data_IF_049877355336
#
_entry.id   IF_049877355336
#
_cell.length_a   1.000
_cell.length_b   1.000
_cell.length_c   1.000
_cell.angle_alpha   90.00
_cell.angle_beta   90.00
_cell.angle_gamma   90.00
#
_symmetry.space_group_name_H-M   'P 1'
#
loop_
_entity.id
_entity.type
_entity.pdbx_description
1 polymer ?
#
# COMPACT_ATOMS: atom_id res chain seq x y z
N UNK A 1 23.73 61.86 50.35
CA UNK A 1 24.13 60.59 49.71
C UNK A 1 23.21 59.17 50.22
N UNK A 2 22.88 58.64 49.53
CA UNK A 2 22.28 57.27 49.69
C UNK A 2 22.42 56.91 48.17
N UNK A 3 22.69 55.44 48.19
CA UNK A 3 23.09 54.87 46.73
C UNK A 3 21.90 53.85 46.12
N UNK A 4 21.84 54.09 44.99
CA UNK A 4 20.93 52.99 44.17
C UNK A 4 20.98 51.74 43.91
N UNK A 5 19.86 51.20 44.00
CA UNK A 5 19.67 49.81 43.97
C UNK A 5 20.36 48.94 42.97
N UNK A 6 20.39 47.51 42.84
CA UNK A 6 19.57 46.69 42.58
C UNK A 6 19.05 45.40 42.89
N UNK A 7 17.67 45.15 42.97
CA UNK A 7 16.94 44.30 42.98
C UNK A 7 16.74 42.95 42.02
N UNK A 8 17.55 41.94 42.27
CA UNK A 8 17.38 40.49 41.88
C UNK A 8 16.08 40.17 41.64
N UNK A 9 16.11 40.07 40.55
CA UNK A 9 14.49 39.67 39.86
C UNK A 9 14.54 37.85 39.88
N UNK A 10 13.78 37.40 41.10
CA UNK A 10 13.21 36.18 40.95
C UNK A 10 12.35 35.82 39.43
N UNK A 11 13.48 35.53 38.19
CA UNK A 11 12.87 34.91 36.98
C UNK A 11 12.95 33.09 37.42
N UNK A 12 11.32 33.02 37.78
CA UNK A 12 10.60 31.79 37.07
C UNK A 12 11.68 31.49 36.02
N UNK A 13 11.57 29.71 36.11
CA UNK A 13 12.16 29.42 35.20
C UNK A 13 10.68 29.09 34.08
N UNK A 14 11.27 29.19 32.94
CA UNK A 14 9.89 28.98 31.97
C UNK A 14 9.91 28.11 31.92
N UNK A 15 8.55 27.31 32.07
CA UNK A 15 7.82 26.35 31.39
C UNK A 15 8.13 26.02 30.41
N UNK A 16 9.17 25.21 29.64
CA UNK A 16 8.85 24.69 28.57
C UNK A 16 7.45 24.09 28.00
N UNK A 17 7.30 24.42 26.60
CA UNK A 17 6.03 23.95 26.86
C UNK A 17 5.84 22.60 26.79
N UNK A 18 5.04 21.66 27.93
CA UNK A 18 5.15 19.47 27.47
C UNK A 18 4.85 19.65 26.01
N UNK A 19 6.21 18.95 25.38
CA UNK A 19 5.96 18.50 23.69
C UNK A 19 4.52 17.70 24.01
N UNK A 20 3.40 17.97 23.12
CA UNK A 20 2.34 17.54 23.25
C UNK A 20 2.27 16.15 22.33
N UNK A 21 2.92 15.19 23.18
CA UNK A 21 3.27 13.58 22.18
C UNK A 21 1.61 13.07 22.22
N UNK A 22 0.95 13.97 20.53
CA UNK A 22 0.09 12.94 19.84
C UNK A 22 0.10 11.77 19.23
N UNK A 23 -1.23 11.12 20.28
CA UNK A 23 -0.85 9.36 20.42
C UNK A 23 -1.01 8.94 19.05
N UNK A 24 -0.27 8.12 18.18
CA UNK A 24 -0.44 7.50 16.71
C UNK A 24 -1.25 6.29 17.11
N UNK A 25 -1.97 5.79 16.54
CA UNK A 25 -2.55 4.71 16.50
C UNK A 25 -3.56 3.85 14.85
N UNK A 26 -2.89 2.99 14.64
CA UNK A 26 -3.81 2.23 13.48
C UNK A 26 -5.02 1.65 13.41
N UNK A 27 -5.62 1.88 12.73
CA UNK A 27 -7.14 1.03 12.81
C UNK A 27 -7.44 0.72 11.22
N UNK A 28 -7.96 -0.54 11.82
CA UNK A 28 -8.46 -1.35 10.53
C UNK A 28 -9.53 -0.86 9.67
N UNK A 29 -9.80 -0.61 8.26
CA UNK A 29 -10.63 -0.19 7.79
C UNK A 29 -10.77 -1.11 6.54
N UNK A 30 -12.08 -1.57 5.89
CA UNK A 30 -12.14 -1.88 4.74
C UNK A 30 -13.03 -1.44 3.87
N UNK A 31 -12.81 -1.22 2.87
CA UNK A 31 -13.47 -0.51 1.67
C UNK A 31 -13.56 -2.02 0.36
N UNK A 32 -15.13 -1.60 0.09
CA UNK A 32 -15.59 -2.24 -1.63
C UNK A 32 -15.65 -1.50 -2.26
N UNK A 33 -15.11 -1.81 -3.40
CA UNK A 33 -15.18 -0.99 -4.82
C UNK A 33 -15.63 -1.88 -5.55
N UNK A 34 -17.01 -1.64 -6.32
CA UNK A 34 -17.88 -1.79 -7.99
C UNK A 34 -16.77 -0.97 -9.42
N UNK A 35 -16.61 -2.26 -10.33
CA UNK A 35 -16.25 -1.70 -11.35
C UNK A 35 -17.14 -2.32 -12.61
N UNK A 36 -17.12 -1.92 -13.50
CA UNK A 36 -17.62 -2.89 -15.06
C UNK A 36 -16.24 -3.54 -15.58
N UNK A 37 -16.26 -4.29 -15.73
CA UNK A 37 -15.14 -5.10 -17.09
C UNK A 37 -15.70 -5.72 -18.36
N UNK A 38 -15.17 -5.72 -19.40
CA UNK A 38 -15.61 -6.23 -20.69
C UNK A 38 -14.06 -6.78 -21.38
N UNK A 39 -14.11 -7.93 -21.26
CA UNK A 39 -12.93 -8.34 -22.14
C UNK A 39 -11.49 -8.61 -21.47
N UNK A 40 -11.26 -8.60 -19.75
CA UNK A 40 -10.82 -8.09 -18.96
C UNK A 40 -10.13 -6.85 -19.07
N UNK A 41 -11.15 -6.02 -19.72
CA UNK A 41 -10.85 -4.48 -19.40
C UNK A 41 -11.91 -3.18 -18.24
N UNK A 42 -11.20 -2.91 -17.46
CA UNK A 42 -12.25 -2.46 -16.59
C UNK A 42 -12.60 -0.80 -16.99
N UNK A 43 -13.59 -0.88 -17.77
CA UNK A 43 -14.41 0.46 -18.13
C UNK A 43 -14.79 1.30 -17.43
N UNK A 44 -15.09 0.87 -16.04
CA UNK A 44 -15.81 2.44 -14.93
C UNK A 44 -15.54 2.19 -13.80
N UNK A 45 -14.93 2.40 -12.79
CA UNK A 45 -15.61 2.87 -11.83
C UNK A 45 -16.91 3.24 -11.11
N UNK A 46 -17.63 2.96 -10.20
CA UNK A 46 -18.84 2.66 -9.73
C UNK A 46 -19.23 3.65 -8.56
N UNK A 47 -19.02 2.81 -7.55
CA UNK A 47 -19.32 2.93 -6.45
C UNK A 47 -17.96 2.44 -5.42
N UNK A 48 -17.89 3.26 -4.31
CA UNK A 48 -16.61 2.56 -3.02
C UNK A 48 -18.05 2.95 -1.94
N UNK A 49 -17.52 1.93 -1.50
CA UNK A 49 -18.42 1.90 0.09
C UNK A 49 -17.29 1.48 0.99
N UNK A 50 -16.33 2.39 2.47
CA UNK A 50 -16.05 2.16 3.30
C UNK A 50 -16.33 2.03 4.54
N UNK A 51 -16.20 1.10 5.68
CA UNK A 51 -16.16 1.17 6.56
C UNK A 51 -15.06 0.93 7.84
N UNK A 52 -15.39 1.14 9.29
CA UNK A 52 -14.53 0.13 9.84
C UNK A 52 -15.03 -1.31 10.02
N UNK A 53 -14.81 -2.31 9.04
CA UNK A 53 -14.46 -3.79 9.40
C UNK A 53 -15.79 -3.93 8.42
N UNK A 54 -16.10 -5.53 8.19
CA UNK A 54 -16.58 -5.89 6.83
C UNK A 54 -18.33 -5.62 6.84
N UNK A 55 -18.61 -4.34 7.77
CA UNK A 55 -19.79 -4.09 7.61
C UNK A 55 -20.53 -3.61 6.26
N UNK A 56 -19.69 -3.15 5.21
CA UNK A 56 -20.18 -2.50 4.30
C UNK A 56 -20.06 -3.41 3.31
N UNK A 57 -19.69 -4.97 3.30
CA UNK A 57 -19.77 -6.03 2.17
C UNK A 57 -21.22 -6.63 1.67
N UNK A 58 -22.21 -6.32 2.44
CA UNK A 58 -23.53 -6.85 2.52
C UNK A 58 -24.43 -5.36 1.63
N UNK A 59 -24.39 -3.95 1.93
CA UNK A 59 -25.03 -3.29 1.04
C UNK A 59 -24.42 -2.94 -0.20
N UNK A 60 -23.03 -3.30 -0.61
CA UNK A 60 -22.27 -3.16 -0.99
C UNK A 60 -22.82 -4.49 -2.82
N UNK A 61 -22.63 -5.35 -1.67
CA UNK A 61 -23.61 -6.62 -2.33
C UNK A 61 -24.75 -6.30 -3.43
N UNK A 62 -25.48 -5.88 -2.55
CA UNK A 62 -26.64 -5.55 -2.25
C UNK A 62 -26.94 -4.63 -3.41
N UNK A 63 -26.00 -3.54 -3.86
CA UNK A 63 -26.02 -2.53 -4.04
C UNK A 63 -25.64 -3.18 -6.01
N UNK A 64 -25.23 -3.80 -6.02
CA UNK A 64 -23.83 -5.14 -7.38
C UNK A 64 -25.04 -5.43 -7.99
N UNK A 65 -25.66 -6.28 -7.05
CA UNK A 65 -27.12 -6.66 -7.57
C UNK A 65 -28.20 -6.01 -8.40
N UNK A 66 -28.27 -5.07 -7.63
CA UNK A 66 -29.17 -4.16 -8.01
C UNK A 66 -29.02 -3.52 -9.72
N UNK A 67 -27.39 -3.23 -9.60
CA UNK A 67 -27.22 -2.68 -10.40
C UNK A 67 -27.22 -3.24 -12.22
N UNK A 68 -27.10 -4.62 -11.98
CA UNK A 68 -27.09 -6.33 -12.44
C UNK A 68 -28.56 -5.95 -13.33
N UNK A 69 -29.21 -6.08 -11.94
CA UNK A 69 -30.82 -6.03 -12.57
C UNK A 69 -31.31 -5.04 -13.50
N UNK A 70 -30.86 -3.81 -13.03
CA UNK A 70 -31.21 -2.41 -13.82
C UNK A 70 -30.17 -2.81 -15.30
N UNK A 71 -28.97 -2.66 -15.70
CA UNK A 71 -28.79 -3.11 -17.01
C UNK A 71 -28.67 -4.49 -17.55
N UNK A 72 -29.72 -5.46 -16.62
CA UNK A 72 -29.70 -6.71 -17.25
C UNK A 72 -28.26 -7.20 -17.96
N UNK A 73 -27.82 -7.16 -16.92
CA UNK A 73 -26.53 -7.99 -16.70
C UNK A 73 -26.70 -9.60 -16.00
N UNK A 74 -26.03 -10.26 -17.01
CA UNK A 74 -26.40 -11.62 -16.66
C UNK A 74 -25.50 -12.56 -17.17
N UNK A 75 -25.65 -13.71 -16.61
CA UNK A 75 -24.29 -14.72 -17.02
C UNK A 75 -24.04 -15.10 -18.55
N UNK A 76 -24.80 -14.34 -19.57
CA UNK A 76 -24.14 -14.59 -20.68
C UNK A 76 -23.61 -13.43 -21.39
N UNK A 77 -24.07 -12.08 -20.51
CA UNK A 77 -23.50 -10.65 -20.79
C UNK A 77 -21.90 -10.28 -21.35
N UNK A 78 -21.64 -9.43 -22.08
CA UNK A 78 -20.23 -9.93 -22.36
C UNK A 78 -19.74 -8.37 -21.02
N UNK A 79 -20.14 -7.60 -20.54
CA UNK A 79 -20.01 -7.02 -19.55
C UNK A 79 -20.89 -7.88 -18.17
N UNK A 80 -19.15 -7.06 -17.63
CA UNK A 80 -19.30 -8.15 -15.98
C UNK A 80 -19.25 -7.13 -14.88
N UNK A 81 -19.72 -6.84 -13.73
CA UNK A 81 -19.87 -6.46 -12.94
C UNK A 81 -19.25 -7.15 -11.63
N UNK A 82 -17.74 -6.76 -11.26
CA UNK A 82 -17.02 -7.16 -10.35
C UNK A 82 -16.74 -6.35 -9.23
N UNK A 83 -16.97 -7.26 -7.78
CA UNK A 83 -17.10 -6.59 -6.40
C UNK A 83 -15.19 -6.85 -5.59
N UNK A 84 -14.74 -5.79 -5.45
CA UNK A 84 -13.54 -5.94 -5.20
C UNK A 84 -13.35 -5.51 -3.33
N UNK A 85 -12.59 -6.06 -2.50
CA UNK A 85 -12.17 -5.81 -1.15
C UNK A 85 -10.77 -5.64 -0.82
N UNK A 86 -11.10 -4.59 -0.32
CA UNK A 86 -9.44 -4.12 0.01
C UNK A 86 -9.62 -3.75 1.87
N UNK A 87 -8.42 -3.91 1.95
CA UNK A 87 -7.92 -4.11 3.41
C UNK A 87 -7.03 -2.98 3.96
N UNK A 88 -7.29 -2.05 4.70
CA UNK A 88 -6.15 -1.15 4.63
C UNK A 88 -6.18 -0.86 6.61
N UNK A 89 -4.09 -0.58 7.06
CA UNK A 89 -4.40 0.07 8.31
C UNK A 89 -4.35 1.60 7.69
N UNK A 90 -4.78 2.35 8.71
CA UNK A 90 -4.65 3.79 8.58
C UNK A 90 -4.24 4.20 9.91
N UNK A 91 -3.16 5.11 10.11
CA UNK A 91 -2.80 5.65 10.72
C UNK A 91 -3.81 7.00 11.44
N UNK A 92 -4.13 7.26 12.63
CA UNK A 92 -4.98 8.13 13.15
C UNK A 92 -4.25 9.16 14.68
N UNK A 93 -4.45 9.96 14.30
CA UNK A 93 -4.09 10.85 15.65
C UNK A 93 -4.67 11.21 16.87
N UNK A 94 -4.23 11.58 17.39
CA UNK A 94 -5.09 11.95 18.74
C UNK A 94 -4.70 13.51 19.17
N UNK A 95 -4.87 14.37 19.20
CA UNK A 95 -4.92 15.39 19.78
C UNK A 95 -5.16 15.67 21.45
N UNK A 96 -4.49 16.35 22.46
CA UNK A 96 -4.84 16.20 23.52
C UNK A 96 -6.24 16.70 24.14
N UNK A 97 -6.42 17.78 23.56
CA UNK A 97 -8.07 18.61 23.77
C UNK A 97 -9.18 17.89 23.46
N UNK A 98 -9.01 16.83 22.31
CA UNK A 98 -10.04 16.75 22.05
C UNK A 98 -10.96 15.25 21.85
N UNK A 99 -9.72 14.21 22.59
CA UNK A 99 -10.10 12.62 22.86
C UNK A 99 -10.56 11.63 21.68
N UNK A 100 -10.79 12.66 20.27
CA UNK A 100 -11.14 11.76 19.17
C UNK A 100 -10.21 11.39 18.60
N UNK A 101 -10.03 10.51 17.52
CA UNK A 101 -9.44 10.02 16.33
C UNK A 101 -9.43 10.69 15.69
N UNK A 102 -8.57 11.72 14.66
CA UNK A 102 -8.72 11.96 13.34
C UNK A 102 -7.21 11.42 12.59
N UNK A 103 -7.20 11.62 11.50
CA UNK A 103 -6.91 11.47 10.04
C UNK A 103 -5.50 12.13 10.41
N UNK A 104 -4.33 11.28 10.49
CA UNK A 104 -2.74 11.80 10.42
C UNK A 104 -2.39 12.75 9.19
N UNK A 105 -3.53 13.76 8.53
CA UNK A 105 -2.92 14.51 7.52
C UNK A 105 -2.02 15.36 7.50
N UNK A 106 -0.94 15.68 8.66
CA UNK A 106 0.15 16.53 8.74
C UNK A 106 1.02 15.63 9.32
N UNK A 107 1.29 13.90 9.33
CA UNK A 107 2.67 13.23 9.32
C UNK A 107 3.07 13.66 8.14
N UNK A 108 4.12 13.65 8.82
CA UNK A 108 5.87 14.44 7.62
C UNK A 108 6.55 13.35 6.67
N UNK A 109 5.78 12.05 7.10
CA UNK A 109 5.94 10.19 6.52
C UNK A 109 4.09 10.26 5.45
N UNK A 110 4.87 10.08 4.69
CA UNK A 110 3.94 9.76 3.49
C UNK A 110 3.30 8.31 3.38
N UNK A 111 3.10 7.31 4.71
CA UNK A 111 2.45 6.75 5.07
C UNK A 111 1.28 6.74 5.83
N UNK A 112 0.55 7.26 5.64
CA UNK A 112 -0.41 7.35 6.42
C UNK A 112 -1.84 6.27 6.04
N UNK A 113 -1.51 5.42 5.26
CA UNK A 113 -2.69 4.62 4.43
C UNK A 113 -1.77 3.47 4.20
N UNK A 114 -2.02 2.41 4.72
CA UNK A 114 -1.13 0.41 4.25
C UNK A 114 -2.36 -0.26 3.88
N UNK A 115 -2.00 -0.87 2.91
CA UNK A 115 -2.78 -1.57 1.92
C UNK A 115 -2.77 -3.39 2.41
N UNK A 116 -3.08 -3.87 3.13
CA UNK A 116 -2.95 -5.41 4.11
C UNK A 116 -3.74 -6.14 3.18
N UNK A 117 -4.86 -6.11 2.54
CA UNK A 117 -5.35 -7.08 1.30
C UNK A 117 -6.02 -6.62 0.37
N UNK A 118 -6.12 -7.22 -0.94
CA UNK A 118 -6.74 -6.98 -1.80
C UNK A 118 -7.53 -8.17 -2.77
N UNK A 119 -8.40 -8.14 -3.40
CA UNK A 119 -9.32 -9.33 -3.56
C UNK A 119 -10.66 -9.04 -4.10
N UNK A 120 -11.00 -9.63 -5.62
CA UNK A 120 -12.23 -10.15 -6.01
C UNK A 120 -13.20 -10.93 -4.86
N UNK A 121 -14.30 -10.18 -4.51
CA UNK A 121 -15.27 -11.48 -3.83
C UNK A 121 -16.57 -11.52 -4.31
N UNK A 122 -17.27 -10.85 -5.18
CA UNK A 122 -18.38 -11.05 -6.18
C UNK A 122 -18.08 -10.91 -7.64
N UNK A 123 -18.84 -11.77 -8.74
CA UNK A 123 -18.96 -11.13 -9.50
C UNK A 123 -20.19 -11.49 -10.25
N UNK A 124 -20.73 -10.72 -11.38
CA UNK A 124 -22.13 -11.01 -11.43
C UNK A 124 -22.10 -12.59 -12.68
N UNK A 125 -20.78 -13.06 -12.91
CA UNK A 125 -20.98 -14.68 -13.74
C UNK A 125 -20.65 -15.50 -12.38
N UNK A 126 -19.78 -15.33 -11.41
CA UNK A 126 -19.42 -16.21 -10.58
C UNK A 126 -20.17 -16.19 -9.27
N UNK A 127 -20.92 -15.21 -9.09
CA UNK A 127 -21.46 -14.69 -7.81
C UNK A 127 -20.34 -14.68 -6.93
N UNK A 128 -20.80 -15.54 -5.61
CA UNK A 128 -19.75 -14.97 -4.49
C UNK A 128 -18.54 -16.03 -4.70
N UNK A 129 -17.30 -15.14 -4.78
CA UNK A 129 -15.96 -15.92 -4.76
C UNK A 129 -15.90 -16.77 -3.49
N UNK A 130 -14.78 -17.72 -3.60
CA UNK A 130 -13.72 -18.60 -2.35
C UNK A 130 -13.30 -17.37 -1.64
N UNK A 131 -12.37 -17.78 -0.15
CA UNK A 131 -11.69 -16.75 0.22
C UNK A 131 -10.50 -17.12 -0.68
N UNK A 132 -9.37 -15.72 -0.55
CA UNK A 132 -7.96 -15.97 -1.03
C UNK A 132 -7.03 -17.05 -0.61
N UNK A 133 -7.08 -17.39 0.71
CA UNK A 133 -6.17 -18.64 1.02
C UNK A 133 -6.61 -19.89 0.76
N UNK A 134 -7.58 -20.32 -0.06
CA UNK A 134 -7.98 -21.35 -0.71
C UNK A 134 -7.42 -21.37 -1.97
N UNK A 135 -6.90 -20.50 -2.69
CA UNK A 135 -6.50 -19.78 -4.19
C UNK A 135 -5.27 -20.41 -4.41
N UNK A 136 -4.16 -20.58 -5.64
CA UNK A 136 -3.40 -20.89 -5.86
C UNK A 136 -2.13 -19.66 -5.39
N UNK A 137 -1.42 -20.05 -4.65
CA UNK A 137 -0.86 -19.08 -4.08
C UNK A 137 1.14 -19.02 -4.76
N UNK A 138 1.25 -17.36 -4.88
CA UNK A 138 2.41 -17.29 -4.96
C UNK A 138 3.48 -16.18 -3.93
N UNK A 139 4.81 -16.02 -4.34
CA UNK A 139 5.33 -15.08 -4.33
C UNK A 139 5.89 -13.98 -4.93
N UNK A 140 5.13 -12.84 -4.71
CA UNK A 140 5.77 -11.65 -5.70
C UNK A 140 6.89 -10.85 -5.11
N UNK A 141 7.92 -10.87 -5.84
CA UNK A 141 9.33 -10.56 -5.54
C UNK A 141 9.40 -8.82 -6.49
N UNK A 142 9.65 -7.25 -5.00
CA UNK A 142 10.24 -6.60 -6.02
C UNK A 142 11.27 -6.24 -5.55
N UNK A 143 11.92 -5.05 -6.86
CA UNK A 143 12.96 -4.30 -6.78
C UNK A 143 12.89 -3.37 -7.38
N UNK A 144 13.29 -1.89 -6.70
CA UNK A 144 13.08 -1.14 -6.66
C UNK A 144 14.30 -0.21 -6.81
N UNK A 145 14.91 0.55 -7.40
CA UNK A 145 16.09 1.36 -7.16
C UNK A 145 16.03 2.88 -6.96
N UNK A 146 16.61 3.48 -5.78
CA UNK A 146 16.47 4.86 -5.39
C UNK A 146 17.65 5.34 -5.21
N UNK A 147 18.02 6.91 -5.16
CA UNK A 147 19.04 7.72 -5.40
C UNK A 147 19.46 8.32 -3.99
N UNK A 148 20.50 8.20 -3.44
CA UNK A 148 20.83 8.55 -1.53
C UNK A 148 22.22 9.65 -2.12
N UNK A 149 22.22 10.27 -0.54
CA UNK A 149 23.60 10.96 -0.69
C UNK A 149 24.78 10.15 -0.69
N UNK A 150 25.59 9.92 -1.22
CA UNK A 150 26.96 9.00 -1.03
C UNK A 150 27.47 8.91 0.67
N UNK A 151 27.71 9.88 1.06
CA UNK A 151 28.07 10.24 2.52
C UNK A 151 27.64 8.97 3.70
N UNK A 152 26.31 8.51 3.35
CA UNK A 152 25.45 7.85 4.12
C UNK A 152 25.89 5.96 4.43
N UNK A 153 26.04 5.55 5.49
CA UNK A 153 26.55 4.18 5.48
C UNK A 153 25.29 2.94 5.24
N UNK A 154 25.73 2.22 4.66
CA UNK A 154 24.54 1.64 4.58
C UNK A 154 23.94 0.42 5.81
N UNK A 155 24.70 0.81 6.70
CA UNK A 155 23.65 0.30 8.29
C UNK A 155 22.78 1.08 8.96
N UNK A 156 23.08 2.25 8.21
CA UNK A 156 22.28 3.67 9.14
C UNK A 156 21.11 3.72 7.63
N UNK A 157 21.54 3.39 6.11
CA UNK A 157 20.11 2.67 5.22
C UNK A 157 19.10 1.91 5.97
N UNK A 158 19.76 0.98 6.23
CA UNK A 158 18.78 -0.23 7.05
C UNK A 158 17.53 0.11 7.72
N UNK A 159 17.90 0.82 8.61
CA UNK A 159 16.86 1.65 9.52
C UNK A 159 16.31 2.82 9.15
N UNK A 160 16.42 2.99 8.05
CA UNK A 160 16.13 4.41 7.63
C UNK A 160 14.88 4.29 6.39
N UNK A 161 15.05 3.07 5.43
CA UNK A 161 14.01 2.86 4.59
C UNK A 161 12.98 1.92 4.79
N UNK A 162 11.58 2.51 4.69
CA UNK A 162 10.08 1.83 5.19
C UNK A 162 9.77 1.79 3.48
N UNK A 163 8.87 0.66 3.57
CA UNK A 163 8.60 0.23 2.07
C UNK A 163 7.10 -0.35 2.58
N UNK A 164 6.04 0.41 1.74
CA UNK A 164 4.16 0.29 1.74
C UNK A 164 3.91 -0.21 0.56
N UNK A 165 2.78 -0.71 0.38
CA UNK A 165 1.91 -1.41 -0.92
C UNK A 165 1.15 -0.03 -0.82
N UNK A 166 1.24 0.75 -2.13
CA UNK A 166 0.32 1.77 -2.79
C UNK A 166 -0.87 0.37 -3.70
N UNK A 167 -2.02 0.48 -4.26
CA UNK A 167 -2.68 -0.11 -4.89
C UNK A 167 -2.63 0.89 -5.84
N UNK A 168 -1.99 0.81 -7.54
CA UNK A 168 -2.31 1.39 -8.80
C UNK A 168 -3.22 1.14 -9.31
N UNK A 169 -4.07 2.05 -10.05
CA UNK A 169 -5.74 1.73 -10.55
C UNK A 169 -5.59 0.44 -11.50
N UNK A 170 -5.74 -0.62 -10.95
CA UNK A 170 -6.22 -2.08 -11.59
C UNK A 170 -6.16 -2.30 -13.06
N UNK A 171 -5.14 -2.57 -13.43
CA UNK A 171 -4.91 -2.70 -14.93
C UNK A 171 -5.87 -3.65 -15.69
N UNK A 172 -5.48 -3.99 -16.86
CA UNK A 172 -6.50 -5.40 -17.32
C UNK A 172 -6.02 -6.90 -16.55
N UNK A 173 -5.21 -7.19 -16.35
CA UNK A 173 -4.83 -8.21 -16.24
C UNK A 173 -5.11 -8.32 -14.68
N UNK A 174 -5.51 -7.50 -13.78
CA UNK A 174 -5.54 -7.48 -12.40
C UNK A 174 -6.68 -8.05 -11.72
N UNK A 175 -7.83 -8.46 -12.27
CA UNK A 175 -8.93 -9.02 -12.09
C UNK A 175 -9.53 -10.41 -11.40
N UNK A 176 -8.44 -11.42 -11.67
CA UNK A 176 -8.26 -12.65 -11.01
C UNK A 176 -6.58 -12.23 -9.87
N UNK A 177 -6.48 -11.18 -9.54
CA UNK A 177 -5.42 -11.54 -8.63
C UNK A 177 -5.56 -10.86 -7.32
N UNK A 178 -5.18 -11.57 -6.30
CA UNK A 178 -5.71 -11.42 -4.85
C UNK A 178 -4.08 -11.22 -4.80
N UNK A 179 -4.06 -9.88 -3.39
CA UNK A 179 -2.99 -9.34 -2.44
C UNK A 179 -3.68 -10.40 -1.42
N UNK A 180 -2.71 -11.27 -0.50
CA UNK A 180 -3.56 -11.71 0.27
C UNK A 180 -2.77 -11.25 1.90
N UNK A 181 -1.68 -11.25 1.57
CA UNK A 181 -0.82 -9.97 2.63
C UNK A 181 0.17 -9.07 2.01
N UNK A 182 -0.34 -8.15 2.15
CA UNK A 182 0.62 -6.77 2.09
C UNK A 182 1.61 -6.40 2.95
N UNK A 183 1.88 -6.91 4.14
CA UNK A 183 2.82 -6.66 4.78
C UNK A 183 4.18 -7.44 3.95
N UNK A 184 5.04 -6.36 3.80
CA UNK A 184 6.78 -6.47 3.09
C UNK A 184 7.13 -7.29 3.67
N UNK A 185 7.52 -8.13 3.22
CA UNK A 185 8.76 -9.62 3.83
C UNK A 185 9.92 -9.49 3.58
N UNK A 186 10.81 -9.75 4.22
CA UNK A 186 12.13 -9.84 3.60
C UNK A 186 12.82 -8.74 2.97
N UNK A 187 12.55 -7.56 3.73
CA UNK A 187 13.20 -6.09 3.17
C UNK A 187 14.48 -6.49 3.04
N UNK A 188 14.88 -5.81 1.91
CA UNK A 188 16.95 -5.33 1.98
C UNK A 188 16.88 -4.56 1.22
N UNK A 189 18.34 -4.03 1.66
CA UNK A 189 18.92 -2.72 0.82
C UNK A 189 20.24 -3.19 1.06
N UNK A 190 20.61 -3.26 -0.61
CA UNK A 190 22.01 -3.47 -1.35
C UNK A 190 22.46 -2.18 -2.15
N UNK A 191 23.53 -1.70 -1.80
CA UNK A 191 24.39 -0.60 -2.64
C UNK A 191 24.56 -1.09 -3.83
N UNK A 192 24.48 -0.06 -5.38
CA UNK A 192 24.53 -0.80 -6.33
C UNK A 192 26.14 -0.24 -6.80
N UNK A 193 25.61 1.21 -6.84
CA UNK A 193 26.91 1.95 -7.17
C UNK A 193 26.98 3.14 -6.71
N UNK A 194 27.54 3.76 -8.03
CA UNK A 194 27.32 5.68 -7.66
C UNK A 194 26.46 5.93 -9.03
N UNK A 195 25.54 7.08 -8.27
CA UNK A 195 24.59 7.58 -9.57
C UNK A 195 25.55 8.35 -10.38
N UNK A 196 25.71 8.04 -11.90
CA UNK A 196 26.26 8.44 -12.79
C UNK A 196 25.41 9.86 -13.79
N UNK A 197 24.37 9.82 -13.49
CA UNK A 197 23.39 11.06 -13.35
C UNK A 197 23.18 11.88 -12.07
N UNK A 198 24.00 11.51 -10.85
CA UNK A 198 23.96 13.08 -10.05
C UNK A 198 25.13 13.11 -9.19
N UNK A 199 26.20 13.67 -9.31
CA UNK A 199 27.69 13.59 -8.35
C UNK A 199 27.54 13.57 -7.46
N UNK A 200 27.37 13.26 -6.02
CA UNK A 200 27.86 12.62 -4.64
C UNK A 200 26.14 11.96 -4.27
N UNK A 201 25.95 10.86 -5.32
CA UNK A 201 24.57 10.48 -5.13
C UNK A 201 25.05 8.60 -5.36
N UNK A 202 24.72 7.89 -4.88
CA UNK A 202 24.42 6.50 -5.11
C UNK A 202 23.12 5.94 -4.76
N UNK A 203 23.33 4.69 -5.73
CA UNK A 203 22.35 3.94 -6.14
C UNK A 203 22.13 2.85 -4.84
N UNK A 204 20.67 2.60 -4.15
CA UNK A 204 20.42 1.50 -3.84
C UNK A 204 19.14 1.20 -4.30
N UNK A 205 19.86 -0.25 -3.95
CA UNK A 205 18.49 -1.42 -4.07
C UNK A 205 17.65 -1.87 -3.30
N UNK A 206 16.20 -1.53 -3.24
CA UNK A 206 15.27 -1.91 -1.87
C UNK A 206 14.86 -3.50 -2.84
N UNK A 207 14.79 -4.45 -2.42
CA UNK A 207 13.87 -5.59 -2.55
C UNK A 207 13.42 -6.23 -1.39
N UNK A 208 11.79 -7.00 -1.71
CA UNK A 208 10.95 -7.62 -0.70
C UNK A 208 9.95 -8.06 -1.42
N UNK A 209 9.81 -8.84 -0.40
CA UNK A 209 8.55 -9.60 -0.84
C UNK A 209 7.16 -9.91 -0.64
N UNK A 210 5.76 -9.95 -1.00
CA UNK A 210 4.52 -9.78 -0.62
C UNK A 210 4.00 -11.58 -1.58
N UNK A 211 2.98 -11.89 -0.59
CA UNK A 211 1.71 -12.89 -0.85
C UNK A 211 1.07 -12.61 -1.80
N UNK A 212 0.53 -13.18 -2.94
CA UNK A 212 -0.08 -13.27 -4.04
C UNK A 212 -1.09 -14.07 -3.93
N UNK A 213 -2.16 -14.59 -5.00
CA UNK A 213 -2.86 -15.86 -5.25
C UNK A 213 -4.22 -15.39 -6.47
N UNK A 214 -4.15 -16.15 -6.88
CA UNK A 214 -4.76 -16.20 -8.23
C UNK A 214 -5.88 -16.65 -8.35
N UNK A 215 -7.18 -16.08 -8.43
CA UNK A 215 -8.95 -16.75 -8.47
C UNK A 215 -8.82 -18.12 -9.53
N UNK A 216 -9.27 -18.98 -8.84
CA UNK A 216 -9.33 -20.51 -9.62
C UNK A 216 -10.66 -20.32 -10.80
N UNK A 217 -11.25 -19.00 -10.72
CA UNK A 217 -12.58 -18.54 -11.55
C UNK A 217 -11.65 -17.84 -12.90
N UNK A 218 -10.29 -17.72 -12.87
CA UNK A 218 -10.03 -17.07 -14.34
C UNK A 218 -8.96 -18.22 -14.78
N UNK A 219 -8.35 -18.17 -16.23
CA UNK A 219 -7.65 -19.46 -17.00
C UNK A 219 -6.65 -19.12 -16.21
N UNK A 220 -5.98 -20.43 -15.54
CA UNK A 220 -4.46 -20.54 -15.33
C UNK A 220 -3.26 -19.87 -15.90
N UNK A 221 -3.18 -18.44 -15.57
CA UNK A 221 -2.04 -17.68 -16.10
C UNK A 221 -0.75 -18.13 -16.03
N UNK A 222 0.25 -17.88 -17.36
CA UNK A 222 1.73 -17.93 -16.72
C UNK A 222 1.99 -16.62 -15.72
N UNK A 223 3.35 -17.82 -14.97
CA UNK A 223 4.12 -16.49 -14.86
C UNK A 223 4.27 -15.08 -15.05
N UNK A 224 4.52 -15.14 -16.57
CA UNK A 224 4.54 -13.53 -17.14
C UNK A 224 3.20 -12.98 -17.09
N UNK A 225 2.16 -13.92 -17.16
CA UNK A 225 0.99 -12.74 -16.88
C UNK A 225 0.74 -12.66 -15.76
N UNK A 226 0.53 -13.13 -14.52
CA UNK A 226 0.85 -12.92 -13.47
C UNK A 226 2.17 -11.85 -12.76
N UNK A 227 3.23 -11.86 -13.33
CA UNK A 227 3.83 -10.90 -13.14
C UNK A 227 3.23 -9.63 -13.71
N UNK A 228 2.49 -9.54 -15.05
CA UNK A 228 2.35 -8.29 -15.51
C UNK A 228 1.10 -7.55 -14.56
N UNK A 229 -0.05 -8.95 -14.24
CA UNK A 229 -1.16 -8.70 -13.28
C UNK A 229 -0.77 -7.60 -12.20
N UNK A 230 0.23 -8.35 -11.25
CA UNK A 230 1.32 -7.39 -9.99
C UNK A 230 1.43 -6.61 -10.14
N UNK A 231 2.65 -5.90 -11.25
CA UNK A 231 2.86 -4.58 -11.80
C UNK A 231 1.96 -3.93 -11.97
N UNK A 232 0.53 -4.24 -12.76
CA UNK A 232 -0.58 -3.26 -13.08
C UNK A 232 -1.50 -3.01 -11.89
N UNK A 233 -1.28 -3.63 -10.36
CA UNK A 233 -2.45 -3.56 -9.54
C UNK A 233 -1.67 -3.12 -8.19
N UNK A 234 -0.15 -3.26 -8.23
CA UNK A 234 0.70 -2.64 -6.70
C UNK A 234 1.75 -1.70 -7.49
N UNK A 235 1.89 -0.59 -6.48
CA UNK A 235 3.07 0.16 -6.46
C UNK A 235 3.74 -0.23 -5.48
N UNK A 236 5.31 0.43 -4.94
CA UNK A 236 5.78 0.22 -3.74
C UNK A 236 6.26 1.72 -3.66
N UNK A 237 5.65 2.39 -2.36
CA UNK A 237 5.81 3.29 -2.20
C UNK A 237 6.99 3.29 -0.55
N UNK A 238 7.95 4.02 -1.43
CA UNK A 238 9.31 4.02 -0.47
C UNK A 238 9.36 5.41 0.35
N UNK A 239 9.39 5.68 1.97
CA UNK A 239 9.98 6.15 2.93
C UNK A 239 10.87 5.93 3.62
N UNK A 240 11.52 7.65 3.25
CA UNK A 240 13.32 7.20 4.39
C UNK A 240 12.45 8.05 5.39
N UNK A 241 12.62 7.82 6.67
CA UNK A 241 12.90 8.53 8.01
C UNK A 241 14.05 9.89 8.24
N UNK A 242 13.45 10.25 9.35
CA UNK A 242 14.81 11.19 9.59
C UNK A 242 15.16 12.27 8.50
N UNK A 243 14.51 13.13 7.95
CA UNK A 243 14.59 13.97 6.77
C UNK A 243 15.41 13.24 5.51
N UNK A 244 16.12 12.11 5.66
CA UNK A 244 17.00 11.60 4.47
C UNK A 244 15.92 11.63 3.12
N UNK A 245 15.90 13.03 2.32
CA UNK A 245 15.45 13.02 0.83
C UNK A 245 15.66 11.96 0.69
N UNK A 246 15.12 11.04 -0.91
CA UNK A 246 15.61 10.76 -1.92
C UNK A 246 16.37 11.57 -2.90
N UNK A 247 17.41 11.70 -3.22
CA UNK A 247 18.10 12.50 -3.78
C UNK A 247 18.61 12.34 -5.07
N UNK A 248 19.02 13.36 -6.05
CA UNK A 248 19.44 13.26 -7.56
C UNK A 248 18.72 11.75 -8.79
N UNK A 249 18.74 12.27 -9.94
CA UNK A 249 18.14 11.77 -10.39
C UNK A 249 18.18 10.35 -11.01
N UNK A 250 17.05 9.93 -11.50
CA UNK A 250 16.82 8.32 -11.78
C UNK A 250 15.90 8.61 -13.07
N UNK A 251 16.06 7.41 -13.93
CA UNK A 251 15.42 7.42 -15.26
C UNK A 251 14.16 6.51 -15.24
N UNK A 252 13.46 6.44 -16.28
CA UNK A 252 12.63 6.23 -16.12
C UNK A 252 12.46 4.58 -16.01
N UNK A 253 13.33 3.92 -16.26
CA UNK A 253 13.44 2.64 -16.17
C UNK A 253 14.09 2.05 -14.91
N UNK A 254 14.85 3.26 -14.15
CA UNK A 254 14.84 3.06 -12.42
C UNK A 254 14.23 3.33 -11.54
N UNK A 255 13.15 4.56 -12.12
CA UNK A 255 11.66 5.03 -11.11
C UNK A 255 10.82 3.68 -10.95
N UNK A 256 10.82 2.79 -12.03
CA UNK A 256 9.83 1.49 -11.66
C UNK A 256 10.20 0.75 -11.04
N UNK A 257 9.04 -0.17 -10.51
CA UNK A 257 9.23 -0.93 -9.38
C UNK A 257 9.50 -2.18 -10.92
N UNK A 258 9.97 -3.08 -10.34
CA UNK A 258 10.32 -4.58 -10.97
C UNK A 258 10.08 -5.62 -10.40
N UNK A 259 8.73 -6.25 -10.71
CA UNK A 259 8.39 -7.23 -10.18
C UNK A 259 8.68 -9.03 -10.82
N UNK A 260 9.19 -10.10 -9.80
CA UNK A 260 9.64 -11.10 -10.40
C UNK A 260 8.16 -11.95 -9.30
N UNK A 261 7.73 -12.80 -10.12
CA UNK A 261 6.80 -13.94 -9.90
C UNK A 261 7.16 -15.10 -9.66
N UNK A 262 7.56 -16.04 -8.18
CA UNK A 262 7.95 -17.29 -7.96
C UNK A 262 6.28 -18.50 -7.43
N UNK A 263 6.58 -19.74 -7.73
CA UNK A 263 5.68 -19.94 -7.12
C UNK A 263 5.87 -20.45 -6.27
N UNK A 264 4.60 -20.94 -4.92
CA UNK A 264 4.88 -21.35 -3.32
C UNK A 264 6.16 -22.85 -3.66
N UNK A 265 7.33 -22.45 -3.59
CA UNK A 265 8.14 -24.43 -3.08
C UNK A 265 6.92 -25.17 -1.62
N UNK A 266 6.18 -25.80 -2.17
CA UNK A 266 5.72 -26.64 -1.05
C UNK A 266 7.15 -27.24 -0.59
N UNK A 267 7.52 -27.35 0.87
CA UNK A 267 8.65 -27.86 1.08
C UNK A 267 7.91 -29.44 1.20
N UNK A 268 9.06 -30.13 0.24
CA UNK A 268 8.88 -32.00 -0.05
C UNK A 268 8.29 -32.58 1.42
N UNK A 269 7.34 -32.72 1.99
CA UNK A 269 7.22 -33.60 3.08
C UNK A 269 7.86 -34.91 2.70
N UNK A 270 9.14 -35.25 3.19
CA UNK A 270 9.88 -36.47 2.71
C UNK A 270 9.79 -37.07 4.49
#
# INVERSE_FOLDING_TARGET
MLTSQPQQGISSPAHLPAGSTSAVKWFSQVTVELSYWHGNQRLKNLDQFEWHGDAVMAPALTHAQSKCDFYQIDESSSLELWAFRSQWQVAKVREGADQHWSFADSLDHDVTRVLVSHHPVWSSKHGKMSPPDTWPGFTATFRKIISVDASRSTAELGGLVTAALCVIEQGPEALGLAITDGGIRDLTITRVGANTRSAGCELLMVTGAIAVAMSPYQAEPGFDQLEAAVRSSVGIKLSLVDGVTASGHLDAGQRSTIWVVEGQNTPNNT
#
